data_IF_618097657252
#
_entry.id   IF_618097657252
#
_cell.length_a   1.000
_cell.length_b   1.000
_cell.length_c   1.000
_cell.angle_alpha   90.00
_cell.angle_beta   90.00
_cell.angle_gamma   90.00
#
_symmetry.space_group_name_H-M   'P 1'
#
loop_
_entity.id
_entity.type
_entity.pdbx_description
1 polymer ?
#
# COMPACT_ATOMS: atom_id res chain seq x y z
N UNK A 1 -13.52 -27.02 16.01
CA UNK A 1 -12.32 -25.99 16.74
C UNK A 1 -12.82 -24.76 15.73
N UNK A 2 -13.08 -23.45 16.34
CA UNK A 2 -13.41 -22.44 15.86
C UNK A 2 -12.51 -21.72 16.37
N UNK A 3 -11.53 -21.21 15.52
CA UNK A 3 -10.49 -19.84 16.31
C UNK A 3 -10.63 -18.84 16.56
N UNK A 4 -11.41 -18.42 17.47
CA UNK A 4 -11.62 -16.80 17.79
C UNK A 4 -10.22 -15.75 17.63
N UNK A 5 -10.16 -15.04 16.71
CA UNK A 5 -9.31 -14.59 16.33
C UNK A 5 -9.78 -13.20 17.21
N UNK A 6 -8.52 -12.62 18.46
CA UNK A 6 -8.75 -11.35 19.00
C UNK A 6 -8.41 -10.17 18.07
N UNK A 7 -9.32 -9.36 17.60
CA UNK A 7 -8.66 -8.47 17.14
C UNK A 7 -8.01 -7.52 18.02
N UNK A 8 -6.84 -6.63 17.57
CA UNK A 8 -5.65 -5.66 18.18
C UNK A 8 -6.49 -4.64 18.21
N UNK A 9 -6.41 -4.07 19.69
CA UNK A 9 -6.63 -2.92 19.60
C UNK A 9 -6.95 -1.60 18.42
N UNK A 10 -6.30 -1.28 17.65
CA UNK A 10 -6.50 0.00 16.87
C UNK A 10 -7.35 -0.58 15.60
N UNK A 11 -7.56 -1.83 15.35
CA UNK A 11 -8.40 -2.21 14.52
C UNK A 11 -9.81 -2.40 14.53
N UNK A 12 -9.71 -2.60 15.99
CA UNK A 12 -11.20 -2.21 16.81
C UNK A 12 -11.61 -1.20 16.58
N UNK A 13 -10.93 -0.03 17.06
CA UNK A 13 -11.36 1.02 16.59
C UNK A 13 -11.63 1.78 15.77
N UNK A 14 -11.00 1.32 14.22
CA UNK A 14 -11.44 2.31 13.31
C UNK A 14 -12.50 1.15 12.59
N UNK A 15 -12.88 -0.25 13.09
CA UNK A 15 -14.46 -0.49 12.21
C UNK A 15 -15.38 -0.63 13.38
N UNK A 16 -15.15 0.02 14.44
CA UNK A 16 -16.25 0.96 15.39
C UNK A 16 -16.31 2.02 14.85
N UNK A 17 -15.63 2.76 14.58
CA UNK A 17 -15.85 4.16 13.99
C UNK A 17 -16.67 4.34 12.44
N UNK A 18 -16.45 3.42 11.64
CA UNK A 18 -16.87 2.80 10.45
C UNK A 18 -18.23 2.65 10.66
N UNK A 19 -18.65 1.61 11.39
CA UNK A 19 -20.25 0.78 11.47
C UNK A 19 -20.92 2.21 12.38
N UNK A 20 -20.19 3.13 13.06
CA UNK A 20 -20.79 4.13 13.89
C UNK A 20 -21.33 5.36 12.90
N UNK A 21 -20.21 5.49 11.69
CA UNK A 21 -20.44 6.18 10.93
C UNK A 21 -21.90 6.18 9.79
N UNK A 22 -21.45 4.76 9.54
CA UNK A 22 -22.66 4.05 8.36
C UNK A 22 -23.81 4.05 9.18
N UNK A 23 -24.30 3.76 10.39
CA UNK A 23 -25.90 3.74 10.75
C UNK A 23 -25.62 5.21 11.58
N UNK A 24 -25.35 6.02 11.86
CA UNK A 24 -25.71 7.73 11.91
C UNK A 24 -26.02 8.11 10.83
N UNK A 25 -25.63 7.45 9.65
CA UNK A 25 -26.00 8.69 8.24
C UNK A 25 -27.72 7.69 8.06
N UNK A 26 -27.94 6.64 8.26
CA UNK A 26 -29.04 6.01 8.21
C UNK A 26 -30.12 5.85 9.26
N UNK A 27 -29.92 6.83 10.49
CA UNK A 27 -30.65 6.94 11.99
C UNK A 27 -32.18 6.82 11.44
N UNK A 28 -32.65 7.64 10.35
CA UNK A 28 -33.87 7.13 10.63
C UNK A 28 -34.48 6.32 10.51
N UNK A 29 -34.07 5.27 9.61
CA UNK A 29 -34.56 3.98 8.71
C UNK A 29 -34.10 3.24 10.13
N UNK A 30 -33.20 3.13 11.11
CA UNK A 30 -32.93 2.37 11.97
C UNK A 30 -34.12 2.09 12.89
N UNK A 31 -34.50 0.44 13.37
CA UNK A 31 -35.39 0.22 14.14
C UNK A 31 -34.81 0.79 15.63
N UNK A 32 -35.61 0.70 16.50
CA UNK A 32 -35.11 1.46 18.53
C UNK A 32 -34.41 0.64 19.10
N UNK A 33 -34.06 -0.97 18.04
CA UNK A 33 -33.31 -1.67 18.78
C UNK A 33 -31.56 -1.78 18.34
N UNK A 34 -31.68 -1.20 16.92
CA UNK A 34 -30.34 -0.20 16.60
C UNK A 34 -30.28 0.63 17.03
N UNK A 35 -30.80 1.54 17.04
CA UNK A 35 -30.80 3.30 17.61
C UNK A 35 -30.21 2.99 19.27
N UNK A 36 -31.00 1.87 19.87
CA UNK A 36 -30.00 1.45 21.10
C UNK A 36 -28.89 1.28 21.27
N UNK A 37 -28.30 0.11 20.63
CA UNK A 37 -26.83 -0.43 20.42
C UNK A 37 -26.07 0.64 19.74
N UNK A 38 -26.69 2.04 18.52
CA UNK A 38 -25.64 3.17 17.83
C UNK A 38 -25.63 4.28 19.00
N UNK A 39 -26.16 4.42 20.26
CA UNK A 39 -25.87 4.98 21.08
C UNK A 39 -24.91 5.13 22.85
N UNK A 40 -24.95 3.46 22.64
CA UNK A 40 -24.03 2.52 23.51
C UNK A 40 -22.41 2.53 22.67
N UNK A 41 -22.31 2.62 21.37
CA UNK A 41 -21.61 2.54 20.51
C UNK A 41 -20.93 4.01 20.78
N UNK A 42 -21.57 4.75 20.30
CA UNK A 42 -21.08 6.20 20.52
C UNK A 42 -20.81 6.22 21.80
N UNK A 43 -21.31 5.82 22.80
CA UNK A 43 -20.49 5.86 24.29
C UNK A 43 -19.14 5.23 24.43
N UNK A 44 -18.45 4.54 23.32
CA UNK A 44 -17.74 3.31 23.44
C UNK A 44 -18.18 2.37 24.58
N UNK A 45 -19.09 1.96 25.07
CA UNK A 45 -19.60 0.70 25.80
C UNK A 45 -20.28 -0.46 24.96
N UNK A 46 -20.82 -0.30 23.71
CA UNK A 46 -21.34 -1.03 23.04
C UNK A 46 -20.15 -2.62 22.81
N UNK A 47 -20.31 -3.78 23.47
CA UNK A 47 -20.04 -5.07 22.90
C UNK A 47 -19.95 -5.43 21.42
N UNK A 48 -18.85 -5.88 21.15
CA UNK A 48 -17.80 -6.54 19.78
C UNK A 48 -19.63 -7.51 18.86
N UNK A 49 -20.49 -7.93 20.00
CA UNK A 49 -21.72 -8.62 19.36
C UNK A 49 -22.58 -7.41 18.80
N UNK A 50 -23.03 -6.31 19.29
CA UNK A 50 -23.63 -5.41 19.21
C UNK A 50 -23.13 -4.49 18.11
N UNK A 51 -21.88 -4.43 18.06
CA UNK A 51 -21.75 -3.34 17.06
C UNK A 51 -21.35 -4.48 15.73
N UNK A 52 -21.57 -5.64 16.10
CA UNK A 52 -21.95 -6.83 14.70
C UNK A 52 -23.45 -6.64 14.31
N UNK A 53 -24.09 -6.57 15.17
CA UNK A 53 -25.69 -6.89 14.89
C UNK A 53 -26.04 -5.47 14.55
N UNK A 54 -24.91 -4.10 14.34
CA UNK A 54 -25.63 -2.49 14.24
C UNK A 54 -24.91 -2.86 12.57
N UNK A 55 -23.54 -3.72 12.60
CA UNK A 55 -23.10 -3.03 10.93
C UNK A 55 -24.22 -3.82 9.95
N UNK A 56 -24.60 -4.96 10.71
CA UNK A 56 -25.71 -6.22 9.53
C UNK A 56 -27.43 -5.46 9.66
N UNK A 57 -27.73 -5.05 10.79
CA UNK A 57 -28.87 -3.80 10.68
C UNK A 57 -28.61 -2.77 9.43
N UNK A 58 -27.39 -2.03 10.03
CA UNK A 58 -26.60 -0.98 8.52
C UNK A 58 -27.00 -1.71 7.89
N UNK A 59 -26.17 -2.65 7.00
CA UNK A 59 -25.95 -3.16 5.87
C UNK A 59 -27.29 -3.70 4.94
N UNK A 60 -27.93 -4.14 6.12
CA UNK A 60 -29.75 -4.41 5.54
C UNK A 60 -30.66 -3.39 4.87
N UNK A 61 -30.16 -2.15 5.52
CA UNK A 61 -30.79 -1.06 5.29
C UNK A 61 -30.16 0.20 4.44
N UNK A 62 -29.08 -0.24 4.07
CA UNK A 62 -28.59 0.64 3.40
C UNK A 62 -28.55 -0.54 1.98
N UNK A 63 -29.44 -0.17 1.14
CA UNK A 63 -29.50 -0.96 0.07
C UNK A 63 -28.04 -1.31 -0.57
N UNK A 64 -28.16 -2.40 -1.41
CA UNK A 64 -26.82 -2.97 -1.82
C UNK A 64 -26.61 -1.59 -3.46
N UNK A 65 -27.51 -0.96 -3.65
CA UNK A 65 -27.41 0.25 -4.87
C UNK A 65 -26.94 1.16 -4.29
N UNK A 66 -26.92 1.28 -3.65
CA UNK A 66 -26.55 2.70 -2.53
C UNK A 66 -25.01 3.03 -2.16
N UNK A 67 -24.18 1.85 -2.28
CA UNK A 67 -23.07 1.71 -2.34
C UNK A 67 -22.42 2.66 -3.54
N UNK A 68 -22.64 4.28 -3.77
CA UNK A 68 -22.09 4.57 -4.70
C UNK A 68 -20.82 4.06 -5.37
N UNK A 69 -20.35 4.03 -6.98
CA UNK A 69 -19.41 3.67 -7.39
C UNK A 69 -18.19 3.64 -7.06
N UNK A 70 -17.48 3.19 -7.05
CA UNK A 70 -16.00 3.68 -6.17
C UNK A 70 -14.76 2.67 -6.95
N UNK A 71 -13.93 3.25 -7.92
CA UNK A 71 -12.81 2.71 -7.70
C UNK A 71 -12.37 1.62 -6.91
N UNK A 72 -11.87 0.04 -7.53
CA UNK A 72 -10.55 -0.49 -7.23
C UNK A 72 -9.56 -0.18 -7.12
N UNK A 73 -8.67 -0.53 -6.20
CA UNK A 73 -7.21 -0.64 -6.60
C UNK A 73 -6.76 -0.87 -7.82
N UNK A 74 -7.10 -1.67 -8.06
CA UNK A 74 -6.87 -2.37 -9.86
C UNK A 74 -7.60 -1.41 -10.92
N UNK A 75 -8.56 -0.65 -10.35
CA UNK A 75 -8.75 0.31 -11.91
C UNK A 75 -8.04 1.42 -11.21
N UNK A 76 -7.19 1.94 -10.59
CA UNK A 76 -6.94 3.20 -10.22
C UNK A 76 -5.12 3.20 -10.59
N UNK A 77 -4.30 1.51 -10.83
CA UNK A 77 -3.41 0.90 -11.17
C UNK A 77 -3.77 1.44 -13.12
N UNK A 78 -4.58 0.42 -13.70
CA UNK A 78 -4.94 0.70 -14.84
C UNK A 78 -5.40 1.67 -15.37
N UNK A 79 -5.93 3.35 -14.52
CA UNK A 79 -6.12 4.38 -15.12
C UNK A 79 -4.96 4.77 -15.13
N UNK A 80 -3.72 4.54 -14.40
CA UNK A 80 -2.42 5.01 -13.87
C UNK A 80 -1.72 4.59 -15.36
N UNK A 81 -1.45 3.21 -15.94
CA UNK A 81 -1.13 3.02 -17.08
C UNK A 81 -1.56 3.53 -18.21
N UNK A 82 -3.17 4.12 -18.46
CA UNK A 82 -3.45 4.69 -19.48
C UNK A 82 -2.93 6.17 -19.51
N UNK A 83 -2.75 6.70 -18.33
CA UNK A 83 -2.03 7.71 -18.31
C UNK A 83 -0.56 7.94 -18.76
N UNK A 84 -0.14 7.05 -18.60
CA UNK A 84 2.11 6.73 -18.19
C UNK A 84 2.12 5.51 -18.81
N UNK A 85 2.83 5.50 -19.89
CA UNK A 85 3.11 4.85 -21.20
C UNK A 85 4.35 3.87 -20.48
N UNK A 86 5.46 4.34 -19.25
CA UNK A 86 6.12 3.71 -18.64
C UNK A 86 5.81 3.04 -17.24
N UNK A 87 6.23 1.74 -17.16
CA UNK A 87 6.32 0.67 -16.13
C UNK A 87 7.38 1.36 -15.25
N UNK A 88 6.55 2.13 -14.39
CA UNK A 88 6.90 2.58 -12.65
C UNK A 88 6.35 1.33 -12.07
N UNK A 89 6.98 0.95 -10.59
CA UNK A 89 5.90 0.34 -10.11
C UNK A 89 4.79 0.89 -9.08
N UNK A 90 3.68 0.42 -9.12
CA UNK A 90 2.71 1.25 -8.46
C UNK A 90 2.37 0.41 -7.18
N UNK A 91 2.79 0.63 -6.06
CA UNK A 91 2.27 0.01 -4.64
C UNK A 91 0.48 -0.15 -4.26
N UNK A 92 0.13 -1.48 -4.74
CA UNK A 92 -0.92 -1.47 -4.72
C UNK A 92 -1.62 -1.42 -2.72
N UNK A 93 -0.38 -1.52 -2.31
CA UNK A 93 -1.07 -1.02 -0.58
C UNK A 93 -1.24 0.62 -0.02
N UNK A 94 -0.30 1.39 -1.37
CA UNK A 94 -0.40 2.80 -0.85
C UNK A 94 -1.72 3.11 -1.61
N UNK A 95 -2.35 2.40 -2.75
CA UNK A 95 -3.57 2.84 -3.88
C UNK A 95 -4.72 3.02 -2.57
N UNK A 96 -4.76 1.39 -1.71
CA UNK A 96 -5.17 0.58 -0.77
C UNK A 96 -5.73 1.71 0.49
N UNK A 97 -4.76 1.45 0.95
CA UNK A 97 -4.36 3.22 1.84
C UNK A 97 -5.12 4.60 1.62
N UNK A 98 -5.07 5.00 0.25
CA UNK A 98 -6.02 5.95 -0.33
C UNK A 98 -7.64 5.52 -0.46
N UNK A 99 -7.49 4.72 -0.37
CA UNK A 99 -9.25 4.19 -0.75
C UNK A 99 -9.70 4.35 0.51
N UNK A 100 -9.18 3.73 1.78
CA UNK A 100 -9.74 3.13 2.98
C UNK A 100 -9.92 4.51 3.60
N UNK A 101 -9.21 5.57 3.03
CA UNK A 101 -8.60 7.06 3.61
C UNK A 101 -10.58 8.01 3.14
N UNK A 102 -10.33 7.40 1.85
CA UNK A 102 -11.76 7.92 0.83
C UNK A 102 -12.75 6.98 1.21
N UNK A 103 -12.74 6.05 1.60
CA UNK A 103 -14.07 5.00 1.96
C UNK A 103 -14.36 5.43 3.18
N UNK A 104 -14.30 6.52 4.42
CA UNK A 104 -15.14 7.15 5.42
C UNK A 104 -15.79 7.47 5.06
N UNK A 105 -16.03 8.36 3.76
CA UNK A 105 -17.32 9.25 3.48
C UNK A 105 -18.58 8.28 2.46
N UNK A 106 -19.59 8.88 3.47
CA UNK A 106 -21.05 8.58 2.47
C UNK A 106 -21.53 8.80 1.21
N UNK A 107 -20.58 9.94 1.20
CA UNK A 107 -21.59 10.90 -0.10
C UNK A 107 -20.13 10.96 -1.20
N UNK A 108 -20.71 10.68 -2.55
CA UNK A 108 -20.04 10.48 -3.55
C UNK A 108 -19.13 11.48 -4.23
N UNK A 109 -19.65 12.94 -3.56
CA UNK A 109 -18.61 14.19 -3.66
C UNK A 109 -17.92 14.17 -2.60
N UNK A 110 -17.69 13.90 -1.25
CA UNK A 110 -17.03 13.70 -0.28
C UNK A 110 -16.32 13.02 -0.89
N UNK A 111 -16.32 11.98 -0.98
CA UNK A 111 -15.34 10.71 -1.53
C UNK A 111 -14.69 10.99 -2.79
N UNK A 112 -15.14 11.77 -3.65
CA UNK A 112 -14.36 11.70 -5.16
C UNK A 112 -13.10 12.47 -4.48
N UNK A 113 -13.37 13.59 -3.24
CA UNK A 113 -12.50 14.52 -3.37
C UNK A 113 -11.37 14.16 -1.99
N UNK A 114 -11.60 13.39 -1.11
CA UNK A 114 -10.84 12.29 -0.29
C UNK A 114 -10.35 11.66 -0.85
N UNK A 115 -10.55 11.08 -2.39
CA UNK A 115 -9.24 10.19 -2.54
C UNK A 115 -8.78 11.06 -3.30
N UNK A 116 -8.97 11.98 -3.95
CA UNK A 116 -8.16 13.08 -4.56
C UNK A 116 -7.13 12.91 -3.72
N UNK A 117 -7.64 14.10 -3.15
CA UNK A 117 -6.54 14.71 -2.03
C UNK A 117 -5.62 13.35 -1.34
N UNK A 118 -6.50 12.52 -1.08
CA UNK A 118 -5.25 11.54 -0.67
C UNK A 118 -3.97 10.95 -1.60
N UNK A 119 -4.33 11.32 -2.87
CA UNK A 119 -3.91 10.29 -4.33
C UNK A 119 -2.85 11.62 -3.78
N UNK A 120 -3.21 12.78 -4.31
CA UNK A 120 -2.22 13.82 -4.22
C UNK A 120 -1.11 13.90 -2.91
N UNK A 121 -1.75 14.04 -1.63
CA UNK A 121 -0.92 13.85 -0.68
C UNK A 121 0.45 13.06 -0.21
N UNK A 122 -0.59 11.27 -0.55
CA UNK A 122 0.31 9.98 -0.57
C UNK A 122 1.52 9.35 -1.81
N UNK A 123 1.34 10.33 -3.25
CA UNK A 123 1.82 10.34 -3.83
C UNK A 123 1.95 8.27 -4.33
N UNK A 124 1.25 7.74 -4.67
CA UNK A 124 1.41 6.25 -5.02
C UNK A 124 1.74 5.90 -5.90
N UNK A 125 1.36 6.94 -7.55
CA UNK A 125 1.85 6.77 -8.35
C UNK A 125 3.49 7.08 -8.27
N UNK A 126 4.43 6.33 -9.24
CA UNK A 126 5.50 7.22 -9.78
C UNK A 126 5.93 8.44 -10.23
N UNK A 127 4.62 8.83 -11.11
CA UNK A 127 4.20 9.86 -11.76
C UNK A 127 2.73 10.12 -12.66
N UNK A 128 2.36 10.99 -12.79
CA UNK A 128 0.89 11.04 -13.27
C UNK A 128 -0.47 10.85 -12.43
N UNK A 129 0.10 11.06 -11.00
CA UNK A 129 -0.66 10.97 -9.82
C UNK A 129 -1.89 12.31 -9.68
N UNK A 130 -1.59 13.51 -10.27
CA UNK A 130 -2.84 14.61 -10.60
C UNK A 130 -3.63 14.17 -11.53
N UNK A 131 -3.01 13.80 -12.31
CA UNK A 131 -4.14 12.94 -13.52
C UNK A 131 -4.62 12.26 -13.40
N UNK A 132 -4.21 10.97 -12.42
CA UNK A 132 -5.07 10.04 -12.04
C UNK A 132 -6.00 10.19 -11.01
N UNK A 133 -5.57 11.41 -9.74
CA UNK A 133 -6.65 12.32 -8.88
C UNK A 133 -7.70 12.59 -9.34
N UNK A 134 -7.69 13.59 -10.84
CA UNK A 134 -8.31 14.43 -11.24
C UNK A 134 -9.57 13.37 -12.08
N UNK A 135 -8.95 12.41 -12.59
CA UNK A 135 -9.98 11.74 -13.49
C UNK A 135 -10.89 10.59 -12.61
N UNK A 136 -9.69 10.01 -11.35
CA UNK A 136 -11.03 9.16 -10.67
C UNK A 136 -11.90 9.84 -10.00
N UNK A 137 -11.74 11.13 -9.55
CA UNK A 137 -12.99 12.37 -8.89
C UNK A 137 -13.76 11.94 -9.78
N UNK A 138 -13.40 12.69 -11.35
CA UNK A 138 -14.27 12.42 -12.00
C UNK A 138 -15.31 11.54 -12.23
N UNK A 139 -14.55 10.26 -12.64
CA UNK A 139 -15.25 8.86 -12.86
C UNK A 139 -16.27 8.93 -11.84
N UNK A 140 -15.84 9.08 -10.53
CA UNK A 140 -16.52 8.81 -9.20
C UNK A 140 -17.83 9.25 -9.50
N UNK A 141 -17.67 11.14 -9.64
CA UNK A 141 -18.85 11.43 -9.55
C UNK A 141 -20.07 11.30 -10.53
N UNK A 142 -19.21 10.94 -11.55
CA UNK A 142 -20.19 10.81 -13.03
C UNK A 142 -20.63 9.62 -13.04
N UNK A 143 -20.40 8.29 -12.78
CA UNK A 143 -20.58 6.99 -12.41
C UNK A 143 -21.86 7.21 -11.22
N UNK A 144 -21.67 7.85 -9.93
CA UNK A 144 -23.33 8.02 -9.35
C UNK A 144 -23.75 9.46 -9.90
N UNK A 145 -23.89 9.89 -10.75
CA UNK A 145 -25.40 10.94 -11.20
C UNK A 145 -24.67 12.65 -11.25
N UNK A 146 -23.56 13.00 -11.48
CA UNK A 146 -23.41 14.32 -10.84
C UNK A 146 -22.79 14.95 -12.13
N UNK A 147 -22.97 15.89 -13.07
CA UNK A 147 -22.34 16.57 -13.56
C UNK A 147 -21.32 17.32 -13.41
N UNK A 148 -20.28 17.06 -13.90
CA UNK A 148 -18.79 17.94 -13.39
C UNK A 148 -18.05 18.78 -14.53
N UNK A 149 -18.03 20.24 -14.83
CA UNK A 149 -17.00 20.58 -15.87
C UNK A 149 -15.85 20.58 -15.28
N UNK A 150 -15.50 19.56 -16.06
CA UNK A 150 -14.07 19.10 -16.53
C UNK A 150 -13.20 20.36 -16.56
N UNK A 151 -13.48 21.48 -16.82
CA UNK A 151 -12.44 22.64 -17.12
C UNK A 151 -12.24 23.58 -15.52
N UNK A 152 -13.09 23.45 -14.80
CA UNK A 152 -13.28 23.61 -13.35
C UNK A 152 -11.96 22.57 -12.28
N UNK A 153 -11.67 20.99 -13.12
CA UNK A 153 -11.58 19.94 -12.46
C UNK A 153 -9.60 20.25 -12.36
N UNK A 154 -9.62 21.32 -13.75
CA UNK A 154 -7.84 21.46 -13.80
C UNK A 154 -7.75 22.65 -12.93
N UNK A 155 -8.43 23.67 -12.57
CA UNK A 155 -8.00 24.65 -12.02
C UNK A 155 -8.35 24.71 -10.46
N UNK A 156 -9.31 24.37 -9.96
CA UNK A 156 -9.72 23.84 -8.58
C UNK A 156 -10.44 22.47 -8.69
N UNK A 157 -10.30 21.85 -8.27
CA UNK A 157 -10.04 20.02 -7.95
C UNK A 157 -10.81 20.25 -6.74
N UNK A 158 -11.02 20.87 -5.65
CA UNK A 158 -12.01 21.41 -4.70
C UNK A 158 -13.05 21.98 -5.02
N UNK A 159 -13.18 22.83 -5.41
CA UNK A 159 -13.84 24.15 -6.05
C UNK A 159 -14.97 23.10 -7.30
N UNK A 160 -14.15 22.28 -8.33
CA UNK A 160 -14.81 21.46 -9.28
C UNK A 160 -16.03 20.14 -8.17
N UNK A 161 -15.42 19.55 -7.12
CA UNK A 161 -15.98 18.31 -6.51
C UNK A 161 -17.22 19.24 -5.78
N UNK A 162 -17.07 19.95 -5.42
CA UNK A 162 -18.06 20.40 -4.25
C UNK A 162 -19.21 21.37 -5.18
N UNK A 163 -18.95 22.06 -6.37
CA UNK A 163 -19.93 22.65 -7.35
C UNK A 163 -20.66 21.75 -8.21
N UNK A 164 -20.12 20.18 -7.94
CA UNK A 164 -20.88 19.26 -9.13
C UNK A 164 -22.10 19.53 -8.74
N UNK A 165 -23.43 19.56 -10.02
CA UNK A 165 -24.50 19.41 -10.19
C UNK A 165 -25.44 18.08 -10.17
N UNK A 166 -26.59 17.56 -9.97
CA UNK A 166 -27.49 16.61 -10.05
C UNK A 166 -27.30 16.45 -11.57
N UNK A 167 -27.12 15.03 -11.70
CA UNK A 167 -27.04 14.94 -13.41
C UNK A 167 -27.80 13.60 -14.21
N UNK A 168 -27.49 12.51 -15.22
CA UNK A 168 -27.98 11.42 -15.34
C UNK A 168 -26.55 10.74 -14.56
N UNK A 169 -27.02 9.61 -14.53
CA UNK A 169 -25.83 8.68 -14.24
C UNK A 169 -25.36 7.99 -15.01
N UNK A 170 -23.92 8.13 -15.60
CA UNK A 170 -23.31 7.24 -16.13
C UNK A 170 -23.49 5.64 -16.05
N UNK A 171 -23.91 5.14 -17.05
CA UNK A 171 -24.13 3.72 -17.09
C UNK A 171 -22.43 2.82 -17.08
N UNK A 172 -21.68 3.61 -18.19
CA UNK A 172 -20.78 2.85 -18.24
C UNK A 172 -19.96 2.33 -17.39
N UNK A 173 -18.74 1.79 -17.21
CA UNK A 173 -17.73 1.42 -16.24
C UNK A 173 -16.93 2.11 -15.91
N UNK A 174 -16.53 2.27 -14.44
CA UNK A 174 -15.89 3.09 -14.27
C UNK A 174 -14.48 3.74 -14.77
N UNK A 175 -13.81 2.64 -15.40
CA UNK A 175 -12.46 2.85 -15.81
C UNK A 175 -12.92 3.55 -17.06
N UNK A 176 -13.72 2.86 -17.66
CA UNK A 176 -14.06 3.76 -19.38
C UNK A 176 -14.53 5.10 -19.33
N UNK A 177 -15.19 5.62 -18.02
CA UNK A 177 -15.44 6.65 -17.86
C UNK A 177 -14.21 7.96 -17.00
N UNK A 178 -13.59 7.19 -16.35
CA UNK A 178 -12.07 7.58 -16.11
C UNK A 178 -11.31 7.59 -17.67
N UNK A 179 -11.03 7.27 -18.08
CA UNK A 179 -10.02 6.79 -19.42
C UNK A 179 -10.89 8.13 -20.20
N UNK A 180 -11.88 8.10 -19.98
CA UNK A 180 -12.73 9.74 -20.91
C UNK A 180 -12.57 11.15 -20.87
N UNK A 181 -12.46 11.02 -19.27
CA UNK A 181 -11.80 12.18 -18.32
C UNK A 181 -10.07 12.38 -19.00
N UNK A 182 -9.64 11.16 -18.90
CA UNK A 182 -8.18 11.00 -19.78
C UNK A 182 -8.03 11.61 -20.81
N UNK A 183 -8.79 11.08 -21.85
CA UNK A 183 -8.30 11.66 -23.20
C UNK A 183 -9.05 12.87 -23.19
N UNK A 184 -9.69 13.77 -22.47
CA UNK A 184 -10.46 14.88 -22.51
C UNK A 184 -9.70 16.15 -21.91
N UNK A 185 -8.90 15.93 -20.91
CA UNK A 185 -7.66 16.21 -19.97
C UNK A 185 -6.59 16.08 -20.07
N UNK A 186 -5.99 15.12 -20.32
CA UNK A 186 -4.79 14.46 -20.91
C UNK A 186 -3.74 15.53 -21.03
N UNK A 187 -3.81 16.12 -22.10
CA UNK A 187 -2.78 16.88 -23.08
C UNK A 187 -2.37 18.30 -22.06
N UNK A 188 -3.42 18.41 -21.07
CA UNK A 188 -3.28 19.65 -20.11
C UNK A 188 -2.76 19.40 -18.55
N UNK A 189 -3.43 18.11 -18.31
CA UNK A 189 -2.81 17.72 -17.04
C UNK A 189 -1.03 17.20 -16.95
N UNK A 190 -0.60 16.87 -18.06
CA UNK A 190 0.68 16.77 -18.39
C UNK A 190 1.57 17.89 -18.02
N UNK A 191 0.87 19.10 -18.66
CA UNK A 191 1.51 20.51 -18.55
C UNK A 191 1.30 20.70 -16.79
N UNK A 192 -0.13 20.59 -16.41
CA UNK A 192 -0.41 21.09 -14.71
C UNK A 192 1.27 20.46 -13.79
N UNK A 193 1.42 18.69 -14.12
CA UNK A 193 1.79 17.89 -13.33
C UNK A 193 3.34 18.27 -13.96
N UNK A 194 3.98 18.79 -14.64
CA UNK A 194 5.55 19.00 -15.57
C UNK A 194 5.31 20.82 -14.72
N UNK A 195 4.69 21.60 -14.51
CA UNK A 195 5.16 23.17 -13.68
C UNK A 195 4.90 22.24 -11.80
N UNK A 196 4.12 21.76 -11.20
CA UNK A 196 4.09 20.74 -10.12
C UNK A 196 5.41 20.23 -9.99
N UNK A 197 6.23 19.30 -10.87
CA UNK A 197 7.28 19.12 -10.58
C UNK A 197 8.99 20.03 -10.35
N UNK A 198 8.60 20.97 -11.90
CA UNK A 198 9.14 22.21 -12.03
C UNK A 198 9.62 22.63 -10.69
N UNK A 199 8.51 22.82 -9.58
CA UNK A 199 7.93 24.01 -8.51
C UNK A 199 8.91 23.45 -7.20
N UNK A 200 8.64 21.68 -7.39
CA UNK A 200 9.06 21.01 -6.09
C UNK A 200 10.78 20.51 -6.33
N UNK A 201 11.65 20.84 -7.50
CA UNK A 201 12.84 21.03 -7.56
C UNK A 201 13.63 21.70 -7.68
N UNK A 202 13.20 23.03 -6.24
CA UNK A 202 13.81 24.09 -5.96
C UNK A 202 13.26 23.71 -4.70
N UNK A 203 14.63 23.12 -3.83
CA UNK A 203 14.61 23.16 -2.55
C UNK A 203 14.68 21.67 -1.86
N UNK A 204 15.67 20.87 -2.20
CA UNK A 204 16.50 19.73 -1.59
C UNK A 204 17.29 19.64 -1.92
N UNK A 205 18.51 20.42 -1.57
CA UNK A 205 20.16 19.99 -2.04
C UNK A 205 19.84 18.66 -1.02
N UNK A 206 20.64 17.85 -1.76
CA UNK A 206 20.76 16.70 -1.09
C UNK A 206 21.66 16.27 0.23
N UNK A 207 21.62 16.62 1.03
CA UNK A 207 22.19 16.42 2.09
C UNK A 207 23.61 14.83 1.57
N UNK A 208 25.19 16.00 1.91
CA UNK A 208 26.11 15.12 1.61
C UNK A 208 26.19 14.25 2.61
N UNK A 209 25.21 12.56 2.13
CA UNK A 209 25.59 11.10 2.03
C UNK A 209 26.72 10.64 1.04
N UNK A 210 27.30 9.63 1.59
CA UNK A 210 28.55 9.45 -0.02
C UNK A 210 27.70 8.20 -1.12
N UNK A 211 28.17 8.60 -1.98
CA UNK A 211 27.85 8.72 -3.23
C UNK A 211 27.45 7.06 -3.79
N UNK A 212 26.91 6.06 -2.95
CA UNK A 212 27.48 5.01 -2.81
C UNK A 212 26.02 4.22 -3.46
N UNK A 213 26.44 3.32 -4.83
CA UNK A 213 24.67 3.00 -5.35
C UNK A 213 24.72 1.77 -4.57
N UNK A 214 23.56 0.96 -3.58
CA UNK A 214 23.67 -0.06 -3.20
C UNK A 214 23.95 -1.35 -4.39
N UNK A 215 24.56 -2.36 -3.65
CA UNK A 215 24.29 -3.48 -4.11
C UNK A 215 23.21 -4.44 -3.93
N UNK A 216 22.95 -5.02 -4.67
CA UNK A 216 21.24 -5.69 -4.53
C UNK A 216 21.61 -6.94 -4.92
N UNK A 217 20.61 -7.91 -4.28
CA UNK A 217 20.92 -9.63 -4.77
C UNK A 217 20.01 -9.92 -5.88
N UNK A 218 20.63 -10.76 -6.55
CA UNK A 218 19.54 -10.40 -7.90
C UNK A 218 18.45 -12.01 -7.76
N UNK A 219 17.87 -12.54 -8.52
CA UNK A 219 16.85 -13.37 -8.74
C UNK A 219 17.87 -15.30 -8.30
N UNK A 220 19.09 -14.65 -9.09
CA UNK A 220 19.65 -15.98 -9.07
C UNK A 220 20.66 -16.45 -8.21
N UNK A 221 21.01 -15.28 -7.28
CA UNK A 221 21.62 -15.17 -6.01
C UNK A 221 20.29 -15.83 -5.13
N UNK A 222 19.36 -15.29 -5.10
CA UNK A 222 18.44 -16.01 -4.06
C UNK A 222 18.55 -17.15 -3.96
N UNK A 223 17.79 -17.42 -5.64
CA UNK A 223 17.59 -19.12 -5.94
C UNK A 223 18.84 -20.06 -5.33
N UNK A 224 20.20 -19.40 -5.39
CA UNK A 224 21.69 -20.18 -5.27
C UNK A 224 21.70 -20.32 -3.36
N UNK A 225 21.31 -18.92 -3.06
CA UNK A 225 21.20 -18.98 -1.40
C UNK A 225 19.99 -19.84 -0.97
N UNK A 226 18.76 -20.09 -1.46
CA UNK A 226 18.12 -21.11 -0.59
C UNK A 226 18.38 -22.85 -1.09
N UNK A 227 19.41 -22.75 -2.24
CA UNK A 227 19.89 -24.61 -2.83
C UNK A 227 21.13 -24.42 -1.91
N UNK A 228 21.89 -23.70 -1.33
CA UNK A 228 22.94 -24.31 -0.39
C UNK A 228 22.63 -24.30 1.04
N UNK A 229 21.49 -23.33 1.80
CA UNK A 229 21.10 -23.04 2.97
C UNK A 229 20.06 -24.19 2.79
N UNK A 230 19.55 -24.81 2.03
CA UNK A 230 18.59 -26.18 2.45
C UNK A 230 19.27 -27.62 1.57
N UNK A 231 20.66 -26.98 1.06
CA UNK A 231 21.71 -28.35 0.85
C UNK A 231 21.23 -29.13 -0.31
N UNK A 232 19.76 -28.60 -1.14
CA UNK A 232 19.54 -29.18 -2.12
C UNK A 232 18.73 -28.03 -3.24
N UNK A 233 18.71 -28.41 -4.54
CA UNK A 233 17.32 -27.43 -5.20
C UNK A 233 16.20 -28.00 -4.47
N UNK A 234 15.22 -26.66 -4.87
CA UNK A 234 13.93 -26.60 -4.39
C UNK A 234 13.49 -26.05 -5.63
N UNK A 235 12.08 -26.26 -5.46
CA UNK A 235 11.12 -25.44 -7.02
C UNK A 235 10.49 -24.23 -6.45
N UNK A 236 10.46 -23.28 -7.01
CA UNK A 236 9.85 -22.01 -6.81
C UNK A 236 8.85 -21.31 -7.79
N UNK A 237 8.27 -20.64 -7.29
CA UNK A 237 7.25 -19.45 -8.06
C UNK A 237 8.17 -18.35 -8.77
N UNK A 238 7.76 -18.36 -9.65
CA UNK A 238 8.84 -17.35 -10.22
C UNK A 238 7.88 -15.75 -9.85
N UNK A 239 6.76 -15.71 -9.85
CA UNK A 239 6.46 -14.44 -9.51
C UNK A 239 6.66 -14.20 -8.48
N UNK A 240 6.03 -15.11 -7.52
CA UNK A 240 6.41 -14.33 -6.06
C UNK A 240 7.63 -14.08 -5.79
N UNK A 241 9.10 -15.34 -6.05
CA UNK A 241 10.41 -15.08 -6.49
C UNK A 241 10.10 -13.69 -6.92
N UNK A 242 10.03 -12.97 -8.01
CA UNK A 242 10.57 -11.83 -8.38
C UNK A 242 9.74 -10.56 -7.18
N UNK A 243 8.87 -10.59 -7.22
CA UNK A 243 8.02 -9.86 -6.07
C UNK A 243 9.12 -9.63 -4.75
N UNK A 244 9.61 -10.71 -4.66
CA UNK A 244 10.83 -10.57 -3.28
C UNK A 244 11.82 -9.71 -3.69
N UNK A 245 12.26 -10.35 -4.85
CA UNK A 245 13.60 -9.58 -5.29
C UNK A 245 13.30 -7.83 -5.50
N UNK A 246 12.50 -8.01 -6.09
CA UNK A 246 11.82 -6.76 -6.46
C UNK A 246 11.87 -5.67 -4.94
N UNK A 247 11.53 -5.83 -3.77
CA UNK A 247 11.50 -4.95 -3.17
C UNK A 247 12.87 -4.74 -1.93
N UNK A 248 14.07 -5.41 -2.69
CA UNK A 248 15.88 -4.70 -2.59
C UNK A 248 16.13 -3.58 -3.85
N UNK A 249 15.33 -4.09 -4.94
CA UNK A 249 15.41 -2.90 -6.00
C UNK A 249 15.37 -1.69 -6.06
N UNK A 250 14.11 -1.43 -5.53
CA UNK A 250 13.57 -0.03 -5.08
C UNK A 250 13.22 0.86 -6.27
N UNK A 251 12.46 0.88 -7.07
CA UNK A 251 12.15 2.06 -8.13
C UNK A 251 12.37 3.39 -7.55
N UNK A 252 12.99 3.90 -8.25
CA UNK A 252 13.48 5.37 -8.18
C UNK A 252 14.58 5.71 -7.27
N UNK A 253 14.93 7.19 -6.14
CA UNK A 253 16.11 7.39 -5.63
C UNK A 253 15.72 7.47 -4.04
N UNK A 254 15.25 6.08 -3.88
CA UNK A 254 14.60 6.09 -2.75
C UNK A 254 15.72 5.00 -2.17
N UNK A 255 17.02 6.21 -1.26
CA UNK A 255 17.88 5.13 -0.48
C UNK A 255 17.77 4.84 0.57
N UNK A 256 16.20 4.34 1.56
CA UNK A 256 15.85 3.81 2.68
C UNK A 256 15.68 2.46 2.42
N UNK A 257 17.29 1.90 2.59
CA UNK A 257 18.08 0.65 2.77
C UNK A 257 16.95 0.14 3.69
N UNK A 258 16.57 0.37 4.72
CA UNK A 258 15.94 -0.08 5.90
C UNK A 258 14.17 -1.01 5.02
N UNK A 259 13.93 0.13 4.08
CA UNK A 259 12.31 0.02 4.04
C UNK A 259 12.35 -1.00 3.09
N UNK A 260 13.49 -1.39 2.10
CA UNK A 260 14.02 -2.15 0.98
C UNK A 260 13.83 -3.59 1.94
N UNK A 261 15.20 -3.31 2.99
CA UNK A 261 15.78 -5.14 3.53
C UNK A 261 14.23 -5.27 4.56
N UNK A 262 13.21 -4.21 4.85
CA UNK A 262 12.61 -5.12 5.68
C UNK A 262 11.56 -5.34 4.85
N UNK A 263 11.30 -4.85 3.97
CA UNK A 263 9.86 -5.36 2.80
C UNK A 263 10.65 -6.57 2.16
N UNK A 264 11.92 -6.86 1.81
CA UNK A 264 12.20 -8.07 1.01
C UNK A 264 12.02 -9.31 2.60
N UNK A 265 12.13 -9.15 3.48
CA UNK A 265 11.99 -10.24 4.38
C UNK A 265 10.82 -10.24 4.37
N UNK A 266 9.86 -9.40 4.62
CA UNK A 266 8.34 -9.53 5.06
C UNK A 266 7.57 -10.59 3.72
N UNK A 267 8.51 -9.76 2.51
CA UNK A 267 7.90 -10.49 1.40
C UNK A 267 7.91 -12.14 1.08
N UNK A 268 8.86 -12.26 1.88
CA UNK A 268 9.84 -13.56 1.15
C UNK A 268 8.74 -14.79 2.38
N UNK A 269 9.25 -13.88 3.67
CA UNK A 269 8.55 -14.58 4.55
C UNK A 269 6.41 -14.95 4.37
N UNK A 270 5.78 -13.89 4.00
CA UNK A 270 4.40 -13.77 3.23
C UNK A 270 4.34 -14.90 1.80
N UNK A 271 5.08 -15.12 1.23
CA UNK A 271 4.24 -15.02 -0.02
C UNK A 271 5.41 -16.86 -0.89
N UNK A 272 6.53 -16.83 0.43
CA UNK A 272 7.02 -17.70 0.31
C UNK A 272 7.44 -18.90 -1.15
N UNK A 273 8.41 -18.03 -1.99
CA UNK A 273 8.52 -18.40 -3.38
C UNK A 273 8.71 -19.56 -3.22
N UNK A 274 9.87 -20.23 -2.21
CA UNK A 274 10.44 -21.07 -2.91
C UNK A 274 9.19 -22.49 -2.38
N UNK A 275 9.47 -23.98 -2.35
CA UNK A 275 8.65 -25.23 -1.81
C UNK A 275 9.54 -25.19 -0.32
N UNK A 276 10.15 -24.99 -0.10
CA UNK A 276 11.21 -25.07 1.17
C UNK A 276 12.54 -24.35 1.94
N UNK A 277 12.48 -23.74 2.80
CA UNK A 277 14.21 -22.87 3.05
C UNK A 277 13.71 -21.09 2.68
N UNK A 278 12.30 -21.00 3.06
CA UNK A 278 11.92 -19.61 2.91
C UNK A 278 12.77 -18.73 3.68
N UNK A 279 12.05 -18.95 5.06
CA UNK A 279 12.64 -18.75 6.81
C UNK A 279 14.78 -18.45 6.02
N UNK A 280 15.26 -19.59 6.04
CA UNK A 280 16.69 -19.82 5.98
C UNK A 280 16.72 -18.62 5.05
N UNK A 281 16.28 -18.32 3.44
CA UNK A 281 16.63 -17.16 2.16
C UNK A 281 16.40 -15.91 2.72
N UNK A 282 14.90 -15.80 3.46
CA UNK A 282 14.59 -14.44 3.85
C UNK A 282 16.12 -13.92 4.55
N UNK A 283 16.04 -14.53 5.73
CA UNK A 283 17.51 -14.29 7.05
C UNK A 283 18.96 -14.12 5.71
N UNK A 284 19.10 -15.13 5.08
CA UNK A 284 20.51 -15.16 4.82
C UNK A 284 20.44 -13.43 3.22
N UNK A 285 19.23 -13.99 2.94
CA UNK A 285 19.34 -12.65 1.85
C UNK A 285 19.13 -11.48 2.33
N UNK A 286 18.64 -11.04 3.40
CA UNK A 286 18.61 -9.82 4.40
C UNK A 286 20.50 -9.41 4.79
N UNK A 287 20.81 -10.79 5.64
CA UNK A 287 22.34 -10.16 5.85
C UNK A 287 23.08 -10.33 5.05
N UNK A 288 23.00 -10.87 3.63
CA UNK A 288 23.93 -10.95 2.84
C UNK A 288 23.87 -9.18 2.23
N UNK A 289 22.70 -8.74 2.14
CA UNK A 289 22.57 -7.25 1.62
C UNK A 289 23.08 -6.14 2.93
N UNK A 290 22.59 -6.94 3.78
CA UNK A 290 23.58 -5.77 4.61
C UNK A 290 24.82 -5.34 4.46
N UNK A 291 25.61 -6.89 4.74
CA UNK A 291 26.62 -7.00 4.46
C UNK A 291 27.70 -6.86 3.91
N UNK A 292 26.99 -6.51 2.41
CA UNK A 292 27.78 -6.26 0.84
C UNK A 292 27.56 -4.68 1.07
N UNK A 293 26.74 -4.14 1.74
CA UNK A 293 26.61 -2.54 1.92
C UNK A 293 27.16 -2.24 3.07
N UNK A 294 28.24 -2.47 3.49
CA UNK A 294 28.92 -2.57 4.73
C UNK A 294 27.99 -1.69 5.99
N UNK A 295 27.05 -2.47 6.09
CA UNK A 295 26.44 -2.57 7.31
C UNK A 295 26.67 -3.85 8.16
N UNK A 296 27.22 -3.25 9.47
CA UNK A 296 27.64 -3.98 11.13
C UNK A 296 25.91 -4.54 11.64
N UNK A 297 26.14 -5.42 11.70
CA UNK A 297 24.50 -6.10 12.90
C UNK A 297 24.59 -7.13 13.54
N UNK A 298 23.66 -7.22 14.65
CA UNK A 298 23.70 -8.24 15.79
C UNK A 298 22.10 -8.86 15.84
N UNK A 299 21.99 -10.48 15.84
CA UNK A 299 20.65 -10.73 15.72
C UNK A 299 21.11 -11.74 17.25
N UNK A 300 20.62 -11.98 18.25
CA UNK A 300 20.90 -12.65 19.13
C UNK A 300 19.98 -14.31 19.19
N UNK A 301 18.77 -13.93 18.44
CA UNK A 301 17.93 -15.31 18.61
C UNK A 301 17.41 -14.89 16.88
N UNK A 302 17.74 -15.06 16.03
CA UNK A 302 17.24 -15.23 14.80
C UNK A 302 16.05 -15.84 14.14
N UNK A 303 15.59 -17.01 15.10
CA UNK A 303 14.23 -17.46 14.73
C UNK A 303 12.84 -16.53 15.26
N UNK A 304 14.05 -16.36 16.57
CA UNK A 304 12.83 -15.65 17.46
C UNK A 304 12.56 -13.89 17.07
N UNK A 305 13.62 -13.61 15.88
CA UNK A 305 13.66 -12.31 15.25
C UNK A 305 12.46 -12.56 14.27
N UNK A 306 12.59 -13.30 12.92
CA UNK A 306 11.70 -13.52 12.50
C UNK A 306 10.41 -14.23 12.64
N UNK A 307 10.52 -14.73 13.61
CA UNK A 307 8.70 -14.65 13.84
C UNK A 307 7.96 -13.50 14.36
N UNK A 308 8.17 -12.61 14.89
CA UNK A 308 8.17 -11.55 15.18
C UNK A 308 7.90 -10.62 14.30
N UNK A 309 8.67 -10.78 12.91
CA UNK A 309 8.02 -10.38 11.61
C UNK A 309 7.15 -10.95 11.10
N UNK A 310 6.98 -12.51 11.08
CA UNK A 310 5.93 -13.06 10.39
C UNK A 310 4.90 -12.84 10.97
N UNK A 311 4.62 -13.21 11.80
CA UNK A 311 3.65 -12.32 13.53
C UNK A 311 3.14 -10.89 13.69
N UNK A 312 3.77 -10.32 12.57
CA UNK A 312 3.50 -9.01 12.63
C UNK A 312 3.49 -7.90 14.26
N UNK A 313 3.84 -9.15 14.86
CA UNK A 313 3.98 -8.15 16.07
C UNK A 313 4.88 -6.89 16.02
N UNK A 314 6.40 -7.23 15.07
CA UNK A 314 6.92 -6.11 15.01
C UNK A 314 7.40 -5.44 13.06
N UNK A 315 6.83 -3.68 13.05
CA UNK A 315 7.18 -3.71 11.82
C UNK A 315 8.24 -3.94 11.06
N UNK A 316 7.95 -4.61 10.02
CA UNK A 316 9.49 -5.51 9.02
C UNK A 316 10.89 -4.06 8.99
N UNK A 317 10.25 -3.35 8.22
CA UNK A 317 11.42 -1.76 8.74
C UNK A 317 12.02 -1.41 10.51
N UNK A 318 11.43 -1.30 11.41
CA UNK A 318 11.89 -1.38 12.45
C UNK A 318 12.62 -2.71 13.41
N UNK A 319 12.35 -3.85 12.84
CA UNK A 319 12.89 -4.76 13.27
C UNK A 319 14.54 -4.69 12.42
N UNK A 320 14.31 -4.85 11.05
CA UNK A 320 15.82 -4.55 10.83
C UNK A 320 16.14 -3.17 11.37
N UNK A 321 16.17 -2.37 11.35
CA UNK A 321 16.99 -1.07 12.14
C UNK A 321 17.11 -1.17 13.26
N UNK A 322 16.63 -2.19 13.94
CA UNK A 322 16.96 -2.63 15.59
C UNK A 322 18.20 -3.11 15.34
N UNK A 323 18.68 -4.32 14.69
CA UNK A 323 19.46 -5.74 14.37
C UNK A 323 20.83 -4.63 13.90
N UNK A 324 20.72 -3.60 12.87
CA UNK A 324 22.08 -2.95 12.47
C UNK A 324 22.78 -2.13 13.30
N UNK A 325 24.13 -1.91 13.85
CA UNK A 325 24.76 -1.21 14.73
C UNK A 325 25.57 -0.36 14.12
N UNK A 326 25.74 -0.37 12.97
CA UNK A 326 26.69 0.65 12.52
C UNK A 326 26.76 0.62 11.06
N UNK A 327 27.31 1.34 10.13
CA UNK A 327 27.41 1.04 8.16
C UNK A 327 28.84 2.05 8.20
N UNK A 328 29.85 1.10 7.64
CA UNK A 328 30.72 1.57 6.90
C UNK A 328 30.45 1.66 4.96
N UNK A 329 31.97 1.83 4.59
CA UNK A 329 31.41 1.75 2.98
C UNK A 329 31.94 0.28 2.36
N UNK A 330 30.77 0.33 1.32
CA UNK A 330 30.30 -0.99 0.93
C UNK A 330 31.65 -1.74 0.73
N UNK A 331 31.89 -3.05 1.18
CA UNK A 331 32.58 -3.68 1.08
C UNK A 331 32.57 -4.32 -0.85
N UNK A 332 33.64 -4.21 -1.58
CA UNK A 332 33.32 -5.21 -2.87
C UNK A 332 33.30 -6.50 -2.93
N UNK A 333 32.93 -7.19 -1.94
CA UNK A 333 32.93 -8.88 -1.97
C UNK A 333 31.60 -9.17 -2.52
N UNK A 334 32.15 -10.39 -2.84
CA UNK A 334 31.21 -11.46 -3.70
C UNK A 334 29.79 -11.84 -2.86
N UNK A 335 28.65 -11.33 -3.70
CA UNK A 335 27.59 -11.88 -2.50
C UNK A 335 27.37 -13.29 -2.55
N UNK A 336 28.06 -14.04 -3.05
CA UNK A 336 27.71 -15.69 -2.97
C UNK A 336 28.71 -16.13 -1.82
N UNK A 337 30.01 -15.76 -1.77
CA UNK A 337 31.01 -15.83 -0.92
C UNK A 337 30.14 -15.76 0.81
N UNK A 338 29.93 -14.08 0.71
CA UNK A 338 29.33 -13.59 1.51
C UNK A 338 27.88 -14.45 2.48
N UNK A 339 26.86 -14.87 1.19
CA UNK A 339 26.08 -15.87 1.73
C UNK A 339 26.68 -17.29 2.51
N UNK A 340 27.52 -17.64 1.94
CA UNK A 340 27.96 -18.96 2.55
C UNK A 340 28.31 -18.83 3.49
N UNK A 341 29.47 -17.65 4.03
CA UNK A 341 29.94 -17.88 5.03
C UNK A 341 28.61 -17.31 6.11
N UNK A 342 27.44 -16.66 5.97
CA UNK A 342 26.39 -16.66 6.72
C UNK A 342 25.97 -17.76 6.70
N UNK A 343 25.46 -18.60 5.79
CA UNK A 343 24.95 -19.99 6.04
C UNK A 343 26.23 -20.87 7.00
N UNK A 344 27.01 -20.55 6.81
CA UNK A 344 27.88 -21.29 7.67
C UNK A 344 27.61 -20.92 9.79
N UNK A 345 27.74 -19.93 9.39
CA UNK A 345 27.42 -19.37 10.34
C UNK A 345 26.16 -19.57 11.34
N UNK A 346 25.16 -19.44 10.71
CA UNK A 346 23.93 -19.64 10.99
C UNK A 346 23.48 -21.03 11.27
N UNK A 347 23.95 -21.74 9.81
CA UNK A 347 22.97 -23.52 9.58
C UNK A 347 24.03 -24.52 9.75
N UNK A 348 25.85 -24.07 9.84
CA UNK A 348 26.22 -24.99 9.54
C UNK A 348 26.47 -26.41 10.96
N UNK A 349 26.44 -27.42 10.72
CA UNK A 349 26.63 -28.82 11.38
C UNK A 349 28.12 -29.02 11.27
#
# INVERSE_FOLDING_TARGET
MTFEIQEVGPLKEVRAGRIIAEAEYIKDKLDVGALDILGKAQAGIASAAELNALSNAASALIPFERRFRQPTARELILLHLSIASEQGSVSSAEIEDCLEIAGQKLDPRAYALALANAILDRKPFPIGNAAVAASAAYATLRANGFEVDLTRIEEDLPGACAGASDGKKDDRRWLEIAESAVRAIGSKLVKAESLIAQHNSIALEPAPGPSFSYQYLTLQDLIWINSEATGRTNSYEFDALEECAFFLYGYGESKDWAKQAGQFVASTLLYRPFGDGNRRTALIGLLSFLTVNGFEFEIPDPDAWLDQIAQRKVHPTKAVKAIVKSQSAPQSNNVREVALDLIHAYYGH
#
